data_IF_578587466238
#
_entry.id   IF_578587466238
#
_cell.length_a   1.000
_cell.length_b   1.000
_cell.length_c   1.000
_cell.angle_alpha   90.00
_cell.angle_beta   90.00
_cell.angle_gamma   90.00
#
_symmetry.space_group_name_H-M   'P 1'
#
loop_
_entity.id
_entity.type
_entity.pdbx_description
1 polymer ?
#
# COMPACT_ATOMS: atom_id res chain seq x y z
N UNK A 1 -39.61 42.68 35.61
CA UNK A 1 -38.13 42.37 35.89
C UNK A 1 -37.49 41.05 35.19
N UNK A 2 -36.53 41.07 34.44
CA UNK A 2 -36.00 39.65 34.24
C UNK A 2 -35.17 39.25 34.99
N UNK A 3 -35.73 38.38 36.10
CA UNK A 3 -35.13 37.82 37.02
C UNK A 3 -35.14 36.04 36.48
N UNK A 4 -33.96 35.34 37.66
CA UNK A 4 -33.84 34.31 37.14
C UNK A 4 -34.94 32.91 38.02
N UNK A 5 -35.96 32.45 36.92
CA UNK A 5 -36.86 31.99 37.58
C UNK A 5 -36.62 30.94 38.64
N UNK A 6 -35.31 30.53 39.02
CA UNK A 6 -35.33 29.68 39.39
C UNK A 6 -34.81 29.92 40.53
N UNK A 7 -33.93 31.35 40.68
CA UNK A 7 -32.67 31.52 42.34
C UNK A 7 -33.01 33.26 42.48
N UNK A 8 -34.03 33.73 41.14
CA UNK A 8 -33.94 35.48 41.18
C UNK A 8 -32.73 36.26 41.07
N UNK A 9 -31.43 35.86 40.87
CA UNK A 9 -30.50 36.53 39.79
C UNK A 9 -31.14 37.39 38.81
N UNK A 10 -30.27 38.32 38.70
CA UNK A 10 -29.95 39.23 37.70
C UNK A 10 -29.93 38.53 36.40
N UNK A 11 -30.06 39.16 35.23
CA UNK A 11 -29.20 38.85 34.08
C UNK A 11 -27.84 38.81 33.93
N UNK A 12 -26.76 37.94 32.99
CA UNK A 12 -27.66 37.28 31.98
C UNK A 12 -28.06 35.43 32.08
N UNK A 13 -29.65 36.05 31.35
CA UNK A 13 -30.18 34.92 31.25
C UNK A 13 -30.52 33.91 30.03
N UNK A 14 -30.30 32.54 30.05
CA UNK A 14 -30.60 31.67 29.33
C UNK A 14 -31.71 30.83 29.77
N UNK A 15 -32.62 30.72 28.50
CA UNK A 15 -33.96 30.06 28.65
C UNK A 15 -34.43 30.37 30.07
N UNK A 16 -34.76 31.75 30.79
CA UNK A 16 -35.22 32.31 31.69
C UNK A 16 -34.40 32.24 33.40
N UNK A 17 -33.15 31.15 32.70
CA UNK A 17 -32.97 30.56 34.33
C UNK A 17 -31.05 31.73 34.13
N UNK A 18 -30.49 31.84 35.41
CA UNK A 18 -29.07 32.57 34.95
C UNK A 18 -28.23 31.54 34.84
N UNK A 19 -26.86 31.65 34.30
CA UNK A 19 -25.73 30.61 34.30
C UNK A 19 -25.36 29.42 34.63
N UNK A 20 -25.56 29.67 36.08
CA UNK A 20 -25.04 29.00 37.49
C UNK A 20 -26.44 27.83 37.44
N UNK A 21 -27.68 28.66 37.42
CA UNK A 21 -28.99 27.95 37.30
C UNK A 21 -28.97 26.55 36.33
N UNK A 22 -28.34 27.07 34.69
CA UNK A 22 -27.96 26.55 33.78
C UNK A 22 -27.34 25.19 34.04
N UNK A 23 -26.31 26.06 34.68
CA UNK A 23 -24.92 24.54 35.00
C UNK A 23 -25.31 23.41 35.55
N UNK A 24 -26.74 23.91 36.61
CA UNK A 24 -27.08 23.01 37.25
C UNK A 24 -28.74 21.92 36.86
N UNK A 25 -28.83 22.24 35.56
CA UNK A 25 -30.09 22.17 35.44
C UNK A 25 -29.73 21.18 33.54
N UNK A 26 -29.77 21.73 32.88
CA UNK A 26 -29.82 21.62 31.85
C UNK A 26 -28.24 20.57 31.22
N UNK A 27 -29.49 19.25 30.85
CA UNK A 27 -28.35 18.02 30.31
C UNK A 27 -27.66 18.35 29.23
N UNK A 28 -26.76 18.61 29.68
CA UNK A 28 -25.50 18.71 27.94
C UNK A 28 -25.40 17.15 26.88
N UNK A 29 -25.23 16.11 27.87
CA UNK A 29 -25.69 15.07 27.50
C UNK A 29 -25.82 13.98 28.39
N UNK A 30 -26.31 13.04 27.58
CA UNK A 30 -26.76 11.29 28.29
C UNK A 30 -26.22 10.44 27.49
N UNK A 31 -26.00 9.11 28.13
CA UNK A 31 -25.37 7.76 27.30
C UNK A 31 -26.56 6.91 28.77
N UNK A 32 -26.56 5.29 28.33
CA UNK A 32 -26.69 4.55 29.00
C UNK A 32 -25.47 4.05 29.55
N UNK A 33 -26.09 3.53 30.97
CA UNK A 33 -25.03 3.27 31.68
C UNK A 33 -24.26 2.00 31.63
N UNK A 34 -24.79 1.18 30.71
CA UNK A 34 -24.48 0.14 30.50
C UNK A 34 -24.61 -0.30 28.94
N UNK A 35 -23.14 -0.14 28.44
CA UNK A 35 -23.17 -0.58 27.24
C UNK A 35 -23.17 -1.98 26.62
N UNK A 36 -23.11 -2.64 25.52
CA UNK A 36 -22.85 -3.94 24.48
C UNK A 36 -21.84 -4.09 23.17
N UNK A 37 -21.20 -3.73 22.95
CA UNK A 37 -20.35 -3.83 21.44
C UNK A 37 -20.14 -5.73 21.46
N UNK A 38 -20.21 -5.66 19.90
CA UNK A 38 -19.41 -6.97 19.62
C UNK A 38 -17.86 -6.40 18.71
N UNK A 39 -17.00 -7.51 19.35
CA UNK A 39 -16.00 -6.83 18.17
C UNK A 39 -15.20 -8.34 17.98
N UNK A 40 -14.23 -8.41 17.16
CA UNK A 40 -13.51 -9.18 16.65
C UNK A 40 -12.66 -9.81 17.42
N UNK A 41 -12.80 -10.78 17.79
CA UNK A 41 -11.30 -11.43 18.70
C UNK A 41 -10.20 -11.55 17.64
N UNK A 42 -9.64 -11.02 16.67
CA UNK A 42 -8.91 -11.13 15.53
C UNK A 42 -8.03 -9.94 15.02
N UNK A 43 -9.48 -8.78 14.62
CA UNK A 43 -8.74 -8.10 14.41
C UNK A 43 -9.26 -6.48 15.12
N UNK A 44 -10.39 -6.59 16.07
CA UNK A 44 -10.26 -5.66 16.89
C UNK A 44 -12.01 -4.45 16.15
N UNK A 45 -11.90 -5.20 14.91
CA UNK A 45 -13.43 -4.59 14.01
C UNK A 45 -14.35 -4.35 15.19
N UNK A 46 -15.35 -3.80 14.51
CA UNK A 46 -16.47 -3.01 15.68
C UNK A 46 -17.63 -4.22 15.10
N UNK A 47 -18.46 -4.40 15.44
CA UNK A 47 -19.39 -4.80 14.61
C UNK A 47 -20.92 -3.92 14.76
N UNK A 48 -20.77 -3.43 13.52
CA UNK A 48 -22.35 -2.62 12.87
C UNK A 48 -23.41 -2.85 12.28
N UNK A 49 -24.39 -2.70 12.25
CA UNK A 49 -25.56 -3.14 11.42
C UNK A 49 -25.15 -2.97 9.71
N UNK A 50 -24.75 -4.94 9.58
CA UNK A 50 -24.73 -5.07 8.43
C UNK A 50 -23.24 -5.02 7.82
N UNK A 51 -22.49 -4.51 8.56
CA UNK A 51 -20.92 -4.19 8.54
C UNK A 51 -19.93 -4.37 9.87
N UNK A 52 -18.73 -4.47 9.51
CA UNK A 52 -17.86 -4.18 10.21
C UNK A 52 -16.92 -3.16 10.09
N UNK A 53 -16.67 -2.43 11.05
CA UNK A 53 -16.10 -1.08 11.94
C UNK A 53 -14.51 -1.32 11.85
N UNK A 54 -13.19 -0.76 11.00
CA UNK A 54 -12.11 -0.93 11.46
C UNK A 54 -11.60 -0.58 12.33
N UNK A 55 -10.86 -1.25 13.49
CA UNK A 55 -9.60 -0.35 14.60
C UNK A 55 -8.87 -0.75 14.53
N UNK A 56 -7.55 -0.43 15.36
CA UNK A 56 -5.76 -0.97 14.89
C UNK A 56 -5.90 -1.50 16.56
N UNK A 57 -6.58 -1.11 17.75
CA UNK A 57 -6.86 -1.80 19.29
C UNK A 57 -8.40 -1.69 19.52
N UNK A 58 -8.25 -2.91 20.15
CA UNK A 58 -9.78 -3.08 21.38
C UNK A 58 -10.43 -1.61 21.94
N UNK A 59 -8.99 -0.86 22.62
CA UNK A 59 -9.17 0.09 23.01
C UNK A 59 -10.03 1.39 22.25
N UNK A 60 -9.40 1.30 20.94
CA UNK A 60 -9.84 2.72 19.83
C UNK A 60 -11.33 1.89 19.52
N UNK A 61 -11.40 0.60 19.29
CA UNK A 61 -13.09 0.55 19.23
C UNK A 61 -14.15 0.73 20.51
N UNK A 62 -13.42 0.41 21.38
CA UNK A 62 -14.45 0.63 22.98
C UNK A 62 -14.82 1.90 23.03
N UNK A 63 -13.47 3.18 22.71
CA UNK A 63 -13.66 4.22 23.15
C UNK A 63 -14.93 4.68 22.01
N UNK A 64 -14.49 4.64 20.93
CA UNK A 64 -15.16 4.84 19.34
C UNK A 64 -16.84 4.87 19.63
N UNK A 65 -17.05 3.20 20.22
CA UNK A 65 -18.43 2.79 20.35
C UNK A 65 -19.06 3.87 21.52
N UNK A 66 -18.44 4.02 23.10
CA UNK A 66 -18.61 4.45 23.80
C UNK A 66 -19.15 5.98 23.57
N UNK A 67 -18.19 6.75 23.15
CA UNK A 67 -18.24 8.34 22.40
C UNK A 67 -19.25 8.14 21.40
N UNK A 68 -19.89 7.01 20.67
CA UNK A 68 -21.07 7.33 19.30
C UNK A 68 -22.51 6.59 20.32
N UNK A 69 -22.50 6.31 21.77
CA UNK A 69 -23.38 6.25 22.11
C UNK A 69 -23.79 7.46 22.80
N UNK A 70 -23.43 8.08 23.11
CA UNK A 70 -23.56 9.77 23.49
C UNK A 70 -24.77 10.64 22.87
N UNK A 71 -25.78 10.53 23.53
CA UNK A 71 -26.64 11.51 23.42
C UNK A 71 -26.30 12.92 23.50
N UNK A 72 -26.80 13.49 22.64
CA UNK A 72 -26.09 15.09 22.82
C UNK A 72 -27.50 16.13 22.86
N UNK A 73 -27.71 17.08 24.10
CA UNK A 73 -28.42 18.00 23.71
C UNK A 73 -28.51 18.95 22.13
N UNK A 74 -29.62 19.09 21.78
CA UNK A 74 -29.61 19.44 20.34
C UNK A 74 -29.26 20.88 20.11
N UNK A 75 -29.72 21.29 21.02
CA UNK A 75 -28.86 22.89 21.01
C UNK A 75 -27.25 22.95 21.57
N UNK A 76 -27.08 22.22 22.03
CA UNK A 76 -24.79 22.36 22.37
C UNK A 76 -24.71 22.28 21.41
N UNK A 77 -23.50 23.31 21.25
CA UNK A 77 -22.69 23.86 20.20
C UNK A 77 -21.37 23.76 20.96
N UNK A 78 -20.09 23.29 19.61
CA UNK A 78 -18.83 22.96 19.89
C UNK A 78 -18.42 21.90 21.17
N UNK A 79 -18.87 20.57 20.67
CA UNK A 79 -19.19 19.07 21.55
C UNK A 79 -18.03 18.54 21.44
N UNK A 80 -17.30 18.39 22.72
CA UNK A 80 -15.87 17.85 23.04
C UNK A 80 -16.25 16.72 23.96
N UNK A 81 -15.39 15.86 23.73
CA UNK A 81 -14.98 14.57 24.53
C UNK A 81 -13.81 14.03 24.88
N UNK A 82 -13.86 14.18 26.08
CA UNK A 82 -12.43 13.66 26.90
C UNK A 82 -12.76 12.24 27.25
N UNK A 83 -12.14 10.95 26.97
CA UNK A 83 -12.39 9.93 27.29
C UNK A 83 -11.18 9.29 28.19
N UNK A 84 -11.39 8.59 29.37
CA UNK A 84 -10.66 7.93 30.12
C UNK A 84 -11.00 6.39 30.30
N UNK A 85 -10.00 5.54 29.94
CA UNK A 85 -10.66 3.93 29.80
C UNK A 85 -9.84 3.68 30.76
N UNK A 86 -10.40 2.31 31.11
CA UNK A 86 -9.98 1.34 32.15
C UNK A 86 -10.66 0.60 31.59
N UNK A 87 -9.51 -0.85 31.89
CA UNK A 87 -10.21 -2.10 31.74
C UNK A 87 -9.85 -3.30 32.86
N UNK A 88 -11.17 -3.55 33.05
CA UNK A 88 -11.51 -4.62 34.51
C UNK A 88 -11.09 -5.95 34.17
N UNK A 89 -11.51 -6.25 33.04
CA UNK A 89 -11.38 -7.78 32.35
C UNK A 89 -11.48 -7.65 31.24
N UNK A 90 -10.74 -8.82 29.86
CA UNK A 90 -10.47 -8.81 28.92
C UNK A 90 -11.70 -8.79 28.11
N UNK A 91 -13.25 -8.39 28.75
CA UNK A 91 -14.18 -8.41 27.93
C UNK A 91 -14.87 -6.74 28.43
N UNK A 92 -14.79 -6.29 29.72
CA UNK A 92 -15.15 -5.76 30.42
C UNK A 92 -14.46 -4.70 30.75
N UNK A 93 -15.19 -3.12 30.25
CA UNK A 93 -14.54 -1.45 30.81
C UNK A 93 -15.41 -0.64 31.45
N UNK A 94 -14.92 0.41 31.79
CA UNK A 94 -15.17 0.92 32.49
C UNK A 94 -15.09 2.80 31.85
N UNK A 95 -15.84 3.23 31.66
CA UNK A 95 -15.35 4.18 30.61
C UNK A 95 -15.81 5.48 31.31
N UNK A 96 -14.97 6.28 31.73
CA UNK A 96 -15.38 7.98 31.90
C UNK A 96 -14.88 9.53 30.98
N UNK A 97 -16.54 9.53 30.73
CA UNK A 97 -16.18 10.12 29.52
C UNK A 97 -16.74 11.91 29.70
N UNK A 98 -15.70 12.97 29.82
CA UNK A 98 -15.98 13.95 29.76
C UNK A 98 -16.42 15.08 29.01
N UNK A 99 -17.64 15.48 28.65
CA UNK A 99 -18.26 15.96 27.62
C UNK A 99 -18.25 17.23 28.02
N UNK A 100 -18.33 18.24 26.98
CA UNK A 100 -18.06 20.01 27.13
C UNK A 100 -18.52 19.91 26.08
N UNK A 101 -19.39 21.68 25.92
CA UNK A 101 -19.89 22.18 24.52
C UNK A 101 -20.58 23.41 25.38
N UNK A 102 -21.17 24.33 24.33
CA UNK A 102 -21.71 25.61 24.53
C UNK A 102 -22.90 25.34 24.53
N UNK A 103 -24.51 25.69 25.26
CA UNK A 103 -25.44 25.74 25.05
C UNK A 103 -25.81 27.13 25.69
N UNK A 104 -26.59 27.90 24.59
CA UNK A 104 -26.56 29.50 24.44
C UNK A 104 -25.69 30.22 24.83
N UNK A 105 -24.42 30.34 25.14
CA UNK A 105 -23.64 30.89 25.50
C UNK A 105 -23.09 30.50 26.83
N UNK A 106 -23.52 29.83 27.06
CA UNK A 106 -23.05 28.98 28.52
C UNK A 106 -22.16 27.70 28.15
N UNK A 107 -21.08 27.69 28.94
CA UNK A 107 -20.05 26.64 29.24
C UNK A 107 -20.73 25.60 29.75
N UNK A 108 -20.87 24.50 28.88
CA UNK A 108 -21.65 23.31 30.05
C UNK A 108 -20.66 22.15 29.90
N UNK A 109 -20.55 21.51 31.36
CA UNK A 109 -19.75 20.30 31.14
C UNK A 109 -20.61 18.65 32.32
N UNK A 110 -20.44 18.05 31.43
CA UNK A 110 -20.83 16.17 31.97
C UNK A 110 -20.24 15.49 32.54
N UNK A 111 -19.59 14.89 33.56
CA UNK A 111 -19.03 13.31 33.26
C UNK A 111 -20.10 12.04 33.38
N UNK A 112 -20.27 11.58 32.17
CA UNK A 112 -20.50 10.18 32.24
C UNK A 112 -19.79 9.17 32.69
N UNK A 113 -20.77 8.02 33.40
CA UNK A 113 -19.81 6.78 33.83
C UNK A 113 -20.27 5.71 33.54
N UNK A 114 -19.43 5.18 32.20
CA UNK A 114 -20.09 3.97 31.72
C UNK A 114 -19.53 2.64 31.96
N UNK A 115 -20.07 1.67 32.01
CA UNK A 115 -19.80 0.13 31.71
C UNK A 115 -20.10 -0.31 30.70
N UNK A 116 -18.76 -0.93 29.67
CA UNK A 116 -19.21 -1.73 28.71
C UNK A 116 -18.81 -2.64 28.55
N UNK A 117 -19.67 -3.94 28.16
CA UNK A 117 -19.12 -4.97 27.79
C UNK A 117 -19.09 -5.49 26.29
N UNK A 118 -17.48 -6.43 26.21
CA UNK A 118 -17.69 -6.42 24.53
C UNK A 118 -17.95 -8.34 24.98
N UNK A 119 -18.59 -8.36 23.88
CA UNK A 119 -18.97 -9.75 23.38
C UNK A 119 -17.59 -10.04 22.10
N UNK A 120 -17.07 -10.83 21.44
CA UNK A 120 -16.22 -11.45 20.72
C UNK A 120 -17.09 -12.06 19.61
N UNK A 121 -16.56 -11.80 18.70
CA UNK A 121 -16.99 -13.00 17.76
C UNK A 121 -16.04 -12.64 16.40
N UNK A 122 -15.77 -13.72 15.66
CA UNK A 122 -15.19 -13.82 14.37
C UNK A 122 -15.45 -13.16 13.30
N UNK A 123 -15.19 -11.86 12.96
CA UNK A 123 -15.73 -11.72 11.70
C UNK A 123 -15.46 -11.82 10.09
N UNK A 124 -16.21 -11.84 9.26
CA UNK A 124 -15.85 -12.51 7.93
C UNK A 124 -14.69 -12.56 7.66
N UNK A 125 -13.98 -11.54 7.31
CA UNK A 125 -12.81 -11.46 6.93
C UNK A 125 -11.62 -12.54 7.69
N UNK A 126 -11.40 -12.25 8.62
CA UNK A 126 -10.60 -13.06 10.04
C UNK A 126 -11.01 -14.60 9.44
N UNK A 127 -12.29 -14.86 9.60
CA UNK A 127 -12.66 -16.45 9.61
C UNK A 127 -12.46 -16.78 8.02
N UNK A 128 -12.52 -15.79 7.01
CA UNK A 128 -11.72 -16.10 5.27
C UNK A 128 -10.09 -16.42 5.36
N UNK A 129 -9.40 -15.78 6.26
CA UNK A 129 -8.38 -15.34 6.19
C UNK A 129 -7.29 -16.92 6.59
N UNK A 130 -8.52 -17.43 7.93
CA UNK A 130 -8.11 -18.71 8.46
C UNK A 130 -8.47 -19.58 8.10
N UNK A 131 -9.44 -19.71 7.17
CA UNK A 131 -9.97 -20.73 6.07
C UNK A 131 -9.26 -21.04 4.81
N UNK A 132 -7.92 -19.87 5.05
CA UNK A 132 -6.86 -20.14 3.39
C UNK A 132 -7.87 -19.50 2.42
N UNK A 133 -9.38 -18.83 2.53
CA UNK A 133 -9.83 -18.54 1.17
C UNK A 133 -9.56 -17.85 0.34
N UNK A 134 -9.21 -18.53 -1.19
CA UNK A 134 -8.95 -17.56 -2.30
C UNK A 134 -9.57 -17.34 -3.45
N UNK A 135 -9.99 -16.67 -4.09
CA UNK A 135 -10.83 -16.12 -5.38
C UNK A 135 -9.94 -16.63 -6.55
N UNK A 136 -8.69 -16.09 -6.32
CA UNK A 136 -7.68 -15.86 -7.73
C UNK A 136 -6.28 -15.90 -7.62
N UNK A 137 -5.88 -16.73 -8.62
CA UNK A 137 -4.29 -17.59 -8.74
C UNK A 137 -3.42 -16.93 -9.73
N UNK A 138 -2.25 -15.66 -8.74
CA UNK A 138 -1.80 -14.87 -9.72
C UNK A 138 -0.12 -16.10 -10.22
N UNK A 139 0.09 -16.10 -11.10
CA UNK A 139 1.09 -16.79 -11.37
C UNK A 139 1.76 -16.03 -12.20
N UNK A 140 2.92 -15.64 -11.59
CA UNK A 140 4.47 -14.72 -12.29
C UNK A 140 5.03 -15.70 -12.68
N UNK A 141 5.82 -15.16 -13.91
CA UNK A 141 7.06 -16.47 -14.42
C UNK A 141 7.69 -15.53 -15.24
N UNK A 142 9.00 -15.74 -14.87
CA UNK A 142 9.97 -15.57 -15.96
C UNK A 142 11.24 -15.89 -15.43
N UNK A 143 12.59 -16.49 -16.41
CA UNK A 143 13.85 -17.15 -16.08
C UNK A 143 14.64 -15.79 -15.20
N UNK A 144 14.42 -15.31 -15.00
CA UNK A 144 15.44 -13.90 -14.53
C UNK A 144 14.95 -13.82 -13.10
N UNK A 145 15.82 -14.22 -12.06
CA UNK A 145 16.04 -14.01 -10.76
C UNK A 145 15.35 -12.15 -10.52
N UNK A 146 16.27 -11.82 -10.96
CA UNK A 146 15.86 -10.22 -10.68
C UNK A 146 14.70 -9.79 -10.85
N UNK A 147 14.01 -9.60 -12.01
CA UNK A 147 12.77 -9.54 -12.88
C UNK A 147 11.43 -10.23 -11.68
N UNK A 148 11.88 -11.55 -11.56
CA UNK A 148 11.15 -12.08 -10.53
C UNK A 148 11.13 -11.45 -9.32
N UNK A 149 11.87 -11.26 -8.80
CA UNK A 149 11.98 -10.35 -7.17
C UNK A 149 11.50 -8.90 -7.07
N UNK A 150 11.79 -8.17 -8.31
CA UNK A 150 11.56 -7.10 -8.41
C UNK A 150 9.41 -7.06 -8.56
N UNK A 151 8.76 -8.17 -9.68
CA UNK A 151 7.51 -8.33 -9.44
C UNK A 151 7.07 -8.48 -8.45
N UNK A 152 7.53 -9.99 -7.78
CA UNK A 152 7.35 -10.18 -6.17
C UNK A 152 6.62 -9.00 -5.19
N UNK A 153 8.17 -7.95 -5.37
CA UNK A 153 7.73 -7.23 -4.48
C UNK A 153 7.25 -5.98 -4.52
N UNK A 154 6.39 -6.39 -6.03
CA UNK A 154 5.55 -4.93 -6.75
C UNK A 154 3.95 -5.70 -6.34
N UNK A 155 3.85 -6.96 -6.46
CA UNK A 155 2.88 -7.90 -5.99
C UNK A 155 2.76 -7.43 -4.45
N UNK A 156 3.65 -7.59 -3.19
CA UNK A 156 3.75 -7.45 -1.93
C UNK A 156 3.19 -6.08 -1.62
N UNK A 157 3.69 -5.12 -2.11
CA UNK A 157 3.51 -3.45 -1.86
C UNK A 157 1.39 -2.83 -2.50
N UNK A 158 1.41 -4.01 -3.68
CA UNK A 158 0.20 -3.87 -4.28
C UNK A 158 -0.93 -4.36 -3.40
N UNK A 159 -0.69 -5.44 -2.20
CA UNK A 159 -1.36 -6.02 -1.18
C UNK A 159 -1.38 -5.53 -0.27
N UNK A 160 -0.24 -4.92 0.36
CA UNK A 160 -0.50 -4.50 1.89
C UNK A 160 -1.01 -2.89 1.48
N UNK A 161 -0.98 -2.32 0.42
CA UNK A 161 -1.55 -0.72 0.25
C UNK A 161 -3.20 -1.24 -0.06
N UNK A 162 -3.55 -2.00 -0.23
CA UNK A 162 -5.10 -2.04 -0.26
C UNK A 162 -5.87 -2.21 1.16
N UNK A 163 -7.54 -2.56 0.88
CA UNK A 163 -7.95 -3.11 1.99
C UNK A 163 -8.12 -4.07 2.73
N UNK A 164 -8.03 -3.86 3.76
CA UNK A 164 -7.79 -5.18 4.62
C UNK A 164 -8.90 -6.70 4.43
N UNK A 165 -9.63 -6.28 3.55
CA UNK A 165 -10.69 -7.08 2.97
C UNK A 165 -10.06 -8.21 1.97
N UNK A 166 -9.11 -7.07 1.37
CA UNK A 166 -7.91 -8.04 0.32
C UNK A 166 -6.57 -8.36 1.19
N UNK A 167 -6.37 -9.84 0.52
CA UNK A 167 -5.32 -10.11 1.50
C UNK A 167 -4.98 -11.83 0.57
N UNK A 168 -3.75 -11.92 0.94
CA UNK A 168 -2.80 -13.28 0.42
C UNK A 168 -3.34 -14.19 1.31
N UNK A 169 -3.93 -15.28 0.84
CA UNK A 169 -4.10 -17.07 1.49
C UNK A 169 -3.18 -17.68 1.68
N UNK A 170 -2.10 -17.26 0.47
CA UNK A 170 -0.81 -18.61 0.28
C UNK A 170 0.22 -17.82 -0.52
N UNK A 171 1.15 -18.10 -0.86
CA UNK A 171 2.34 -17.80 -1.51
C UNK A 171 3.35 -18.91 -1.56
N UNK A 172 4.02 -18.55 -2.45
CA UNK A 172 5.51 -19.41 -2.83
C UNK A 172 6.19 -19.64 -4.00
N UNK A 173 7.75 -20.08 -4.10
CA UNK A 173 7.99 -19.99 -5.00
C UNK A 173 8.02 -21.24 -6.26
N UNK A 174 7.75 -21.34 -7.05
CA UNK A 174 7.59 -22.60 -7.80
C UNK A 174 8.66 -22.70 -9.03
N UNK A 175 8.51 -23.71 -9.83
CA UNK A 175 9.65 -23.70 -11.08
C UNK A 175 9.02 -22.84 -11.63
N UNK A 176 9.92 -21.87 -11.79
CA UNK A 176 10.01 -20.92 -12.90
C UNK A 176 9.49 -19.54 -12.30
N UNK A 177 9.05 -18.98 -11.54
CA UNK A 177 8.15 -18.18 -10.90
C UNK A 177 7.71 -18.62 -9.29
N UNK A 178 6.25 -17.55 -9.25
CA UNK A 178 5.87 -17.21 -8.37
C UNK A 178 4.56 -17.68 -8.16
N UNK A 179 3.50 -17.86 -7.22
CA UNK A 179 2.48 -18.30 -7.13
C UNK A 179 1.92 -17.43 -5.61
N UNK A 180 0.77 -16.67 -6.18
CA UNK A 180 0.04 -16.23 -4.62
C UNK A 180 -1.66 -16.39 -5.54
N UNK A 181 -1.78 -16.66 -3.79
CA UNK A 181 -3.53 -16.86 -3.92
C UNK A 181 -4.08 -15.81 -2.80
N UNK A 182 -5.12 -14.84 -4.10
CA UNK A 182 -5.44 -13.64 -3.85
C UNK A 182 -7.07 -13.70 -3.00
N UNK A 183 -7.35 -12.91 -2.12
CA UNK A 183 -8.98 -12.96 -1.50
C UNK A 183 -10.12 -12.30 -2.66
N UNK A 184 -9.25 -11.81 -3.86
CA UNK A 184 -9.95 -10.93 -4.72
C UNK A 184 -9.95 -10.73 -6.05
N UNK A 185 -10.63 -11.32 -6.95
CA UNK A 185 -9.99 -11.82 -8.33
C UNK A 185 -10.21 -10.25 -8.64
N UNK A 186 -10.94 -9.10 -8.69
CA UNK A 186 -10.28 -7.85 -9.03
C UNK A 186 -8.91 -7.62 -9.10
N UNK A 187 -8.87 -7.50 -7.97
CA UNK A 187 -7.24 -6.93 -7.31
C UNK A 187 -6.41 -8.09 -7.66
N UNK A 188 -6.34 -9.25 -8.12
CA UNK A 188 -5.39 -10.37 -8.71
C UNK A 188 -5.52 -9.78 -10.33
N UNK A 189 -6.48 -9.14 -10.87
CA UNK A 189 -6.09 -8.80 -12.34
C UNK A 189 -5.89 -7.57 -12.45
N UNK A 190 -5.93 -7.05 -11.33
CA UNK A 190 -5.52 -5.44 -11.80
C UNK A 190 -3.83 -5.27 -11.42
N UNK A 191 -3.59 -5.84 -10.30
CA UNK A 191 -2.12 -6.42 -10.71
C UNK A 191 -1.27 -7.10 -11.66
N UNK A 192 -1.83 -8.31 -12.20
CA UNK A 192 -1.61 -8.52 -13.19
C UNK A 192 -1.27 -7.91 -14.85
N UNK A 193 -2.56 -6.88 -14.74
CA UNK A 193 -2.41 -5.87 -16.08
C UNK A 193 -1.55 -4.89 -15.34
N UNK A 194 -1.01 -4.52 -14.23
CA UNK A 194 -0.09 -3.66 -13.70
C UNK A 194 0.77 -4.20 -14.13
N UNK A 195 1.46 -5.44 -13.53
CA UNK A 195 2.71 -6.07 -13.50
C UNK A 195 3.19 -5.90 -15.66
N UNK A 196 2.08 -6.42 -16.36
CA UNK A 196 2.35 -6.19 -17.81
C UNK A 196 2.96 -4.40 -18.19
N UNK A 197 1.88 -3.45 -17.85
CA UNK A 197 2.40 -2.56 -18.03
C UNK A 197 3.83 -1.90 -17.75
N UNK A 198 3.95 -2.59 -16.43
CA UNK A 198 5.12 -2.09 -15.56
C UNK A 198 6.52 -2.42 -16.43
N UNK A 199 6.35 -3.74 -16.58
CA UNK A 199 7.83 -5.00 -16.86
C UNK A 199 7.19 -5.19 -18.45
N UNK A 200 5.84 -5.36 -18.97
CA UNK A 200 5.95 -5.77 -19.93
C UNK A 200 5.29 -7.37 -20.35
N UNK A 201 5.15 -7.91 -21.29
CA UNK A 201 5.24 -9.30 -21.33
C UNK A 201 3.85 -9.80 -21.93
N UNK A 202 3.32 -10.91 -21.15
CA UNK A 202 1.84 -11.63 -21.72
C UNK A 202 0.93 -11.61 -20.38
N UNK A 203 -0.30 -11.18 -20.38
CA UNK A 203 -1.06 -11.59 -19.56
C UNK A 203 -2.43 -12.43 -19.67
N UNK A 204 -2.76 -13.88 -19.34
CA UNK A 204 -3.97 -14.73 -19.67
C UNK A 204 -4.57 -14.86 -18.77
N UNK A 205 -5.55 -15.45 -18.81
CA UNK A 205 -6.47 -15.75 -17.56
C UNK A 205 -7.57 -16.28 -18.35
N UNK A 206 -7.79 -17.37 -17.35
CA UNK A 206 -8.31 -19.01 -17.26
C UNK A 206 -9.25 -18.55 -15.46
N UNK A 207 -10.38 -19.48 -16.19
CA UNK A 207 -11.18 -19.91 -14.74
C UNK A 207 -11.55 -21.08 -14.84
N UNK A 208 -12.28 -21.71 -13.48
CA UNK A 208 -12.45 -23.08 -12.89
C UNK A 208 -13.83 -22.83 -12.41
N UNK A 209 -14.51 -24.00 -12.69
CA UNK A 209 -15.69 -23.94 -11.84
C UNK A 209 -15.26 -24.76 -10.35
N UNK A 210 -15.29 -24.31 -9.66
CA UNK A 210 -14.94 -25.00 -8.15
C UNK A 210 -16.49 -25.15 -7.12
N UNK A 211 -17.53 -24.71 -7.75
CA UNK A 211 -18.82 -25.02 -7.29
C UNK A 211 -19.93 -24.12 -7.59
N UNK A 212 -20.97 -24.12 -6.72
CA UNK A 212 -22.36 -23.62 -6.56
C UNK A 212 -22.60 -22.79 -5.07
N UNK A 213 -23.27 -21.32 -5.14
CA UNK A 213 -24.13 -20.77 -4.32
C UNK A 213 -24.59 -20.18 -4.13
N UNK A 214 -26.44 -20.40 -3.66
CA UNK A 214 -27.27 -19.77 -4.15
C UNK A 214 -27.52 -19.81 -5.63
N UNK A 215 -27.84 -20.96 -6.58
CA UNK A 215 -27.88 -21.02 -7.56
C UNK A 215 -26.50 -19.99 -8.56
N UNK A 216 -25.69 -19.49 -8.06
CA UNK A 216 -24.31 -19.19 -9.03
C UNK A 216 -23.24 -19.74 -8.83
N UNK A 217 -22.80 -19.53 -10.01
CA UNK A 217 -21.63 -20.79 -10.41
C UNK A 217 -20.35 -19.69 -9.78
N UNK A 218 -19.48 -20.44 -8.94
CA UNK A 218 -18.22 -20.12 -8.17
C UNK A 218 -17.45 -20.36 -8.82
N UNK A 219 -16.66 -19.56 -9.09
CA UNK A 219 -15.46 -19.33 -10.11
C UNK A 219 -14.22 -19.15 -9.33
N UNK A 220 -12.95 -19.81 -9.58
CA UNK A 220 -11.70 -19.46 -9.47
C UNK A 220 -10.66 -19.11 -10.81
N UNK A 221 -10.45 -17.70 -10.36
CA UNK A 221 -9.56 -17.20 -11.58
C UNK A 221 -8.27 -17.41 -11.97
N UNK A 222 -7.37 -17.34 -12.68
CA UNK A 222 -6.10 -17.93 -12.63
C UNK A 222 -5.48 -16.75 -13.51
N UNK A 223 -5.03 -15.97 -13.49
CA UNK A 223 -4.47 -15.18 -13.63
C UNK A 223 -2.63 -15.74 -13.98
N UNK A 224 -1.90 -15.88 -15.35
CA UNK A 224 -0.85 -15.94 -15.80
C UNK A 224 -0.32 -14.81 -16.01
N UNK A 225 0.74 -14.46 -16.07
CA UNK A 225 1.91 -13.34 -16.23
C UNK A 225 3.07 -13.82 -16.36
N UNK A 226 3.66 -13.80 -17.82
CA UNK A 226 4.52 -14.30 -18.60
C UNK A 226 5.61 -12.85 -18.83
N UNK A 227 6.50 -12.91 -17.45
CA UNK A 227 7.17 -11.23 -17.86
C UNK A 227 8.68 -11.89 -18.66
N UNK A 228 8.55 -10.84 -19.63
CA UNK A 228 10.57 -11.05 -20.07
C UNK A 228 11.74 -11.25 -19.27
N UNK A 229 12.65 -11.26 -19.70
CA UNK A 229 13.85 -11.94 -18.54
C UNK A 229 14.67 -10.45 -18.98
N UNK A 230 14.02 -9.23 -19.69
CA UNK A 230 15.21 -8.46 -19.73
C UNK A 230 13.97 -6.90 -18.65
N UNK A 231 14.46 -5.93 -17.58
CA UNK A 231 13.92 -5.18 -17.78
C UNK A 231 14.66 -3.44 -17.79
N UNK A 232 14.02 -2.72 -18.00
CA UNK A 232 14.31 -1.24 -17.77
C UNK A 232 15.66 -0.85 -16.94
N UNK A 233 16.51 -0.04 -17.79
CA UNK A 233 18.04 0.06 -17.28
C UNK A 233 19.18 -1.11 -17.34
N UNK A 234 18.80 -2.40 -17.93
CA UNK A 234 19.64 -3.58 -18.69
C UNK A 234 20.17 -3.00 -19.46
N UNK A 235 21.55 -3.52 -19.22
CA UNK A 235 22.48 -3.76 -20.21
C UNK A 235 22.61 -5.04 -21.38
N UNK A 236 22.73 -4.67 -23.04
CA UNK A 236 22.68 -5.89 -24.05
C UNK A 236 23.85 -5.96 -24.60
N UNK A 237 24.08 -7.26 -25.30
CA UNK A 237 25.41 -7.16 -26.43
C UNK A 237 23.78 -7.84 -27.32
N UNK A 238 23.69 -7.27 -28.45
CA UNK A 238 22.56 -7.37 -29.68
C UNK A 238 23.88 -6.66 -30.51
N UNK A 239 23.23 -7.25 -31.72
CA UNK A 239 24.12 -6.74 -32.99
C UNK A 239 25.62 -5.93 -33.17
N UNK A 240 26.51 -7.01 -32.44
CA UNK A 240 27.45 -6.24 -32.34
C UNK A 240 28.31 -4.83 -31.61
N UNK A 241 27.15 -4.51 -30.81
CA UNK A 241 26.99 -3.80 -29.76
C UNK A 241 26.53 -3.45 -28.72
N UNK A 242 26.82 -2.77 -27.89
CA UNK A 242 26.12 -2.43 -26.30
C UNK A 242 24.73 -1.37 -26.45
N UNK A 243 23.96 -1.89 -25.76
CA UNK A 243 22.69 -1.40 -25.61
C UNK A 243 22.06 -1.07 -24.54
N UNK A 244 21.33 0.04 -23.80
CA UNK A 244 20.72 0.40 -22.73
C UNK A 244 18.66 -0.08 -23.44
N UNK A 245 18.32 -0.60 -22.51
CA UNK A 245 16.85 -0.64 -22.30
C UNK A 245 16.62 0.10 -21.45
N UNK A 246 16.16 1.20 -22.30
CA UNK A 246 15.62 2.51 -21.74
C UNK A 246 13.80 2.66 -21.83
N UNK A 247 13.21 1.86 -22.39
CA UNK A 247 11.33 1.66 -22.17
C UNK A 247 11.62 0.18 -22.69
N UNK A 248 10.20 -0.57 -22.04
CA UNK A 248 9.66 -1.68 -22.24
C UNK A 248 8.02 -1.26 -22.32
N UNK A 249 7.21 -1.71 -23.29
CA UNK A 249 5.79 -1.54 -23.55
C UNK A 249 5.21 -2.66 -24.34
N UNK A 250 4.83 -2.96 -23.31
CA UNK A 250 4.04 -4.41 -23.73
C UNK A 250 4.81 -5.57 -24.09
N UNK A 251 4.57 -5.51 -25.20
CA UNK A 251 5.48 -6.64 -25.52
C UNK A 251 6.99 -5.63 -27.13
N UNK A 252 7.00 -4.72 -26.85
CA UNK A 252 8.50 -4.20 -28.04
C UNK A 252 8.98 -3.37 -26.22
N UNK A 253 10.38 -3.46 -26.74
CA UNK A 253 11.58 -2.91 -25.83
C UNK A 253 12.28 -1.65 -26.75
N UNK A 254 12.42 -0.37 -26.15
CA UNK A 254 13.17 0.64 -26.91
C UNK A 254 14.49 0.54 -26.47
N UNK A 255 15.70 0.50 -26.85
CA UNK A 255 16.86 -0.28 -27.15
C UNK A 255 17.75 1.53 -27.18
N UNK A 256 18.78 1.86 -26.16
CA UNK A 256 19.49 3.06 -27.24
C UNK A 256 20.70 2.23 -26.69
N UNK A 257 21.58 2.59 -28.39
CA UNK A 257 23.00 2.36 -28.30
C UNK A 257 23.80 3.18 -27.79
N UNK A 258 25.12 2.29 -26.63
CA UNK A 258 25.58 3.53 -26.20
C UNK A 258 27.02 3.47 -26.46
N UNK A 259 27.49 3.09 -27.95
CA UNK A 259 28.49 3.48 -28.41
C UNK A 259 28.07 3.88 -30.09
N UNK A 260 28.97 4.96 -30.19
CA UNK A 260 29.24 5.88 -31.85
C UNK A 260 28.68 4.49 -32.54
N UNK A 261 28.06 4.49 -33.53
CA UNK A 261 27.10 6.03 -33.86
C UNK A 261 25.98 5.27 -32.63
N UNK A 262 25.63 6.64 -31.70
CA UNK A 262 24.35 6.59 -31.10
C UNK A 262 23.54 6.28 -31.77
N UNK A 263 22.26 5.68 -31.67
CA UNK A 263 21.09 5.74 -32.31
C UNK A 263 19.95 4.78 -31.48
N UNK A 264 18.84 4.82 -31.49
CA UNK A 264 17.79 4.44 -31.29
C UNK A 264 17.15 3.04 -31.67
N UNK A 265 16.84 1.97 -31.23
CA UNK A 265 16.04 1.00 -32.14
C UNK A 265 14.88 0.47 -31.17
N UNK A 266 13.75 -0.07 -32.01
CA UNK A 266 12.62 -1.00 -31.15
C UNK A 266 12.97 -1.85 -31.94
N UNK A 267 12.73 -3.03 -30.86
CA UNK A 267 12.26 -4.51 -30.87
C UNK A 267 11.82 -5.12 -30.48
N UNK A 268 10.98 -6.12 -30.61
CA UNK A 268 10.25 -7.52 -29.80
C UNK A 268 11.25 -7.61 -28.67
N UNK A 269 10.62 -7.23 -27.57
CA UNK A 269 10.90 -8.15 -26.67
C UNK A 269 10.92 -9.38 -26.07
N UNK A 270 10.58 -10.46 -27.40
CA UNK A 270 10.61 -11.89 -27.46
C UNK A 270 12.14 -12.15 -27.81
N UNK A 271 12.54 -11.49 -28.95
CA UNK A 271 13.95 -11.13 -29.54
C UNK A 271 14.68 -10.76 -28.19
N UNK A 272 14.91 -10.43 -27.29
CA UNK A 272 15.97 -10.17 -26.49
C UNK A 272 16.04 -11.54 -25.75
N UNK A 273 15.46 -12.51 -26.30
CA UNK A 273 15.73 -13.46 -24.80
C UNK A 273 17.09 -14.30 -25.50
N UNK A 274 17.30 -14.40 -26.05
CA UNK A 274 18.65 -15.10 -26.62
C UNK A 274 19.81 -13.93 -26.34
N UNK A 275 20.11 -12.55 -26.33
CA UNK A 275 20.42 -11.58 -26.11
C UNK A 275 21.62 -11.83 -24.92
N UNK A 276 22.88 -11.76 -24.54
CA UNK A 276 23.77 -11.68 -23.17
C UNK A 276 23.14 -10.46 -22.70
N UNK A 277 22.59 -10.62 -21.44
CA UNK A 277 22.86 -9.66 -20.58
C UNK A 277 23.78 -9.08 -20.23
N UNK A 278 24.40 -7.93 -19.82
CA UNK A 278 25.86 -7.47 -19.48
C UNK A 278 25.38 -7.19 -18.10
N UNK A 279 26.24 -7.15 -16.91
CA UNK A 279 26.96 -6.63 -15.67
C UNK A 279 26.49 -4.98 -15.46
N UNK A 280 26.48 -5.09 -14.67
CA UNK A 280 26.39 -3.19 -14.11
C UNK A 280 27.27 -2.44 -14.67
N UNK A 281 27.69 -1.54 -15.33
CA UNK A 281 28.52 -0.76 -15.74
C UNK A 281 29.50 -0.39 -14.60
N UNK A 282 30.94 -0.73 -14.46
CA UNK A 282 31.67 -0.31 -13.69
C UNK A 282 32.49 1.38 -13.65
N UNK A 283 32.41 1.96 -13.00
CA UNK A 283 33.34 3.21 -12.87
C UNK A 283 34.97 3.28 -13.29
N UNK A 284 34.72 3.90 -14.75
CA UNK A 284 36.54 4.03 -14.96
C UNK A 284 37.17 5.14 -14.42
N UNK A 285 38.78 4.64 -14.56
CA UNK A 285 39.27 5.81 -13.78
C UNK A 285 40.11 6.78 -15.33
N UNK A 286 39.81 7.82 -15.87
CA UNK A 286 40.28 8.74 -16.87
C UNK A 286 42.00 9.15 -16.06
N UNK A 287 43.11 8.40 -16.75
CA UNK A 287 44.27 8.67 -15.94
C UNK A 287 44.84 9.92 -17.04
N UNK A 288 44.63 9.94 -18.16
CA UNK A 288 44.72 11.70 -19.25
C UNK A 288 43.88 11.84 -20.29
N UNK A 289 43.82 13.06 -20.95
CA UNK A 289 43.24 13.26 -21.64
C UNK A 289 43.72 14.10 -22.55
N UNK A 290 44.01 13.87 -24.46
CA UNK A 290 44.04 15.08 -25.06
C UNK A 290 43.20 14.93 -26.00
N UNK A 291 42.21 16.43 -26.09
CA UNK A 291 41.31 16.31 -27.14
C UNK A 291 40.10 15.42 -26.95
N UNK A 292 40.04 14.44 -27.60
CA UNK A 292 39.16 13.38 -27.51
C UNK A 292 39.71 11.66 -27.34
N UNK A 293 40.71 12.10 -27.36
CA UNK A 293 42.24 10.85 -26.91
C UNK A 293 41.86 11.03 -25.79
N UNK A 294 41.70 9.67 -24.77
CA UNK A 294 41.78 8.72 -23.07
C UNK A 294 42.21 7.97 -23.04
N UNK A 295 42.85 8.10 -21.68
CA UNK A 295 44.09 6.90 -21.60
C UNK A 295 42.98 6.51 -19.83
N UNK A 296 42.63 5.75 -20.01
CA UNK A 296 41.63 5.06 -19.25
C UNK A 296 42.31 3.78 -18.63
N UNK A 297 42.17 3.60 -17.59
CA UNK A 297 42.21 2.15 -16.49
C UNK A 297 41.19 1.23 -16.97
N UNK A 298 41.26 0.07 -17.27
CA UNK A 298 40.19 -0.88 -17.54
C UNK A 298 39.71 -1.35 -15.82
N UNK A 299 39.23 -1.79 -15.52
CA UNK A 299 38.60 -1.79 -14.03
C UNK A 299 38.32 -3.63 -14.24
N UNK A 300 38.37 -3.69 -15.27
CA UNK A 300 38.36 -5.13 -15.21
C UNK A 300 39.55 -6.16 -15.76
N UNK A 301 40.96 -5.39 -16.54
CA UNK A 301 41.60 -6.42 -16.04
C UNK A 301 43.24 -5.26 -15.79
N UNK A 302 42.91 -4.16 -15.47
CA UNK A 302 44.03 -3.08 -14.58
C UNK A 302 44.61 -2.84 -15.72
N UNK A 303 44.80 -2.62 -17.26
CA UNK A 303 45.71 -2.02 -18.06
C UNK A 303 45.19 -0.49 -18.17
N UNK A 304 45.88 0.11 -18.42
CA UNK A 304 45.52 1.18 -19.65
C UNK A 304 45.20 1.36 -21.02
N UNK A 305 44.16 1.19 -21.57
CA UNK A 305 43.61 1.46 -22.75
C UNK A 305 43.18 3.00 -23.47
N UNK A 306 43.42 3.06 -24.39
CA UNK A 306 43.24 4.16 -25.13
C UNK A 306 41.90 4.24 -25.84
N UNK A 307 41.19 4.86 -25.70
CA UNK A 307 39.98 5.20 -25.95
C UNK A 307 39.55 6.67 -26.72
N UNK A 308 38.60 6.95 -28.15
CA UNK A 308 37.93 7.85 -28.23
C UNK A 308 36.59 8.34 -27.73
N UNK A 309 36.76 9.39 -27.28
CA UNK A 309 34.83 9.65 -27.05
C UNK A 309 33.85 10.46 -28.24
N UNK A 310 33.04 10.26 -27.89
CA UNK A 310 32.39 10.56 -29.08
C UNK A 310 32.11 12.07 -28.90
N UNK A 311 31.78 12.74 -29.92
CA UNK A 311 31.92 13.87 -30.86
C UNK A 311 30.92 14.85 -29.60
N UNK A 312 31.54 15.87 -29.34
CA UNK A 312 30.79 16.72 -28.77
C UNK A 312 30.44 16.55 -27.02
N UNK A 313 31.15 15.40 -26.77
CA UNK A 313 30.96 14.78 -25.21
C UNK A 313 31.94 15.30 -24.23
N UNK A 314 31.29 16.26 -23.50
CA UNK A 314 32.26 17.21 -22.31
C UNK A 314 32.02 16.33 -20.42
N UNK A 315 31.68 15.37 -20.31
CA UNK A 315 31.65 14.57 -19.02
C UNK A 315 32.88 14.10 -18.56
N UNK A 316 32.76 14.16 -17.50
CA UNK A 316 34.07 13.41 -16.91
C UNK A 316 33.58 11.74 -16.08
N UNK A 317 32.67 11.68 -16.11
CA UNK A 317 32.35 10.01 -16.19
C UNK A 317 32.23 8.68 -17.26
N UNK A 318 33.26 8.11 -16.91
CA UNK A 318 33.36 7.06 -18.14
C UNK A 318 32.91 5.51 -17.40
N UNK A 319 32.12 4.76 -17.82
CA UNK A 319 31.72 3.76 -17.23
C UNK A 319 32.27 2.43 -17.88
N UNK A 320 32.46 1.19 -17.94
CA UNK A 320 32.83 0.41 -18.65
C UNK A 320 32.35 -0.65 -18.24
N UNK A 321 31.85 -1.60 -19.83
CA UNK A 321 30.81 -3.12 -19.46
C UNK A 321 31.68 -3.93 -20.29
N UNK A 322 31.81 -4.97 -19.78
CA UNK A 322 32.05 -6.56 -20.48
C UNK A 322 31.31 -7.29 -21.14
N UNK A 323 31.89 -7.70 -22.48
CA UNK A 323 31.18 -8.98 -23.04
C UNK A 323 32.30 -9.84 -23.35
N UNK A 324 32.23 -11.27 -22.55
CA UNK A 324 33.42 -12.21 -23.16
C UNK A 324 34.53 -11.29 -22.84
N UNK A 325 35.71 -11.49 -23.59
CA UNK A 325 37.05 -10.27 -23.52
C UNK A 325 37.17 -9.35 -23.66
N UNK A 326 35.99 -8.60 -23.90
CA UNK A 326 36.26 -6.92 -24.61
C UNK A 326 35.27 -6.09 -23.74
N UNK A 327 36.27 -5.14 -22.90
CA UNK A 327 35.76 -4.18 -22.11
C UNK A 327 34.96 -2.90 -23.56
N UNK A 328 33.73 -2.48 -22.76
CA UNK A 328 33.17 -1.25 -23.71
C UNK A 328 32.92 -0.16 -22.65
N UNK A 329 33.73 0.93 -23.33
CA UNK A 329 33.65 2.37 -22.55
C UNK A 329 32.52 2.97 -22.92
N UNK A 330 31.71 3.40 -22.24
CA UNK A 330 29.90 4.17 -22.09
C UNK A 330 30.61 5.64 -21.64
N UNK A 331 30.07 6.65 -22.05
CA UNK A 331 30.33 7.99 -21.95
C UNK A 331 29.03 8.38 -21.59
N UNK A 332 29.15 8.89 -20.22
CA UNK A 332 28.02 9.45 -19.50
C UNK A 332 27.63 11.02 -19.68
#
# INVERSE_FOLDING_TARGET
>A
MNVCLRCGAEPPLVSQICHDCARQTIELASAPDNLRMISCKSCFSLKVPGDWLEFNTLDSAVTHYATSSIEWNKDAQEQKVESNLNQLDPQRFRLKLGCSGIFQEVSLSKTLNLELNVKFQVCQNCSRKAGGYYEAILQVRTKRKRVLDHAVDYVYNSIDSAPSEIFMAEEGPVRGGFDFQLSSTEKGRSIARELMVKYGGQVTETNKLIGRKDGRDLLRHTFGVRLPDVMVGDYLFLDEAVWSVTRIDRRKANLRRLLPPISNKTVEVESLRTSPILDEPLETQVISHRDREYLLLDPFTFQTVEAISPEGWSGDEVKALRYGNDTYFVWH
#
